data_IF_204698373404
#
_entry.id   IF_204698373404
#
_cell.length_a   1.000
_cell.length_b   1.000
_cell.length_c   1.000
_cell.angle_alpha   90.00
_cell.angle_beta   90.00
_cell.angle_gamma   90.00
#
_symmetry.space_group_name_H-M   'P 1'
#
loop_
_entity.id
_entity.type
_entity.pdbx_description
1 polymer ?
#
# COMPACT_ATOMS: atom_id res chain seq x y z
N UNK A 1 20.89 -1.77 13.24
CA UNK A 1 20.57 -0.67 12.21
C UNK A 1 20.59 -1.16 10.44
N UNK A 2 21.94 -0.56 10.33
CA UNK A 2 22.89 -0.45 9.21
C UNK A 2 22.82 -1.31 8.24
N UNK A 3 23.37 -2.78 9.54
CA UNK A 3 23.24 -3.66 8.84
C UNK A 3 22.38 -4.75 8.27
N UNK A 4 20.81 -4.50 8.87
CA UNK A 4 19.57 -4.79 8.74
C UNK A 4 19.44 -4.57 7.54
N UNK A 5 19.29 -3.22 7.27
CA UNK A 5 18.34 -2.52 5.87
C UNK A 5 19.60 -2.23 4.69
N UNK A 6 20.78 -2.80 4.68
CA UNK A 6 21.67 -3.45 3.85
C UNK A 6 21.30 -4.49 3.61
N UNK A 7 21.04 -5.78 4.62
CA UNK A 7 21.03 -6.78 4.39
C UNK A 7 19.02 -7.47 3.33
N UNK A 8 18.37 -6.42 3.42
CA UNK A 8 17.25 -6.06 3.22
C UNK A 8 17.22 -5.80 1.81
N UNK A 9 17.86 -4.55 1.31
CA UNK A 9 18.49 -3.76 0.50
C UNK A 9 19.15 -5.03 -0.85
N UNK A 10 20.06 -5.77 -0.04
CA UNK A 10 20.84 -7.18 -1.08
C UNK A 10 19.95 -8.11 -1.43
N UNK A 11 18.62 -8.36 -0.74
CA UNK A 11 17.77 -8.99 -1.15
C UNK A 11 16.14 -9.14 -2.16
N UNK A 12 16.70 -7.53 -2.50
CA UNK A 12 15.94 -6.70 -3.57
C UNK A 12 14.51 -5.76 -2.48
N UNK A 13 14.47 -5.83 -1.29
CA UNK A 13 13.56 -5.18 -0.09
C UNK A 13 13.33 -3.79 0.10
N UNK A 14 12.67 -3.46 0.20
CA UNK A 14 12.69 -1.85 0.67
C UNK A 14 12.39 -1.84 2.27
N UNK A 15 12.65 -1.21 2.98
CA UNK A 15 12.03 -0.65 4.51
C UNK A 15 11.77 0.49 4.41
N UNK A 16 10.64 0.83 5.02
CA UNK A 16 9.91 2.29 5.31
C UNK A 16 9.08 1.69 6.83
N UNK A 17 8.62 2.86 7.69
CA UNK A 17 7.79 3.18 8.24
C UNK A 17 6.62 3.55 8.15
N UNK A 18 5.68 2.62 8.89
CA UNK A 18 4.17 3.31 7.96
C UNK A 18 3.53 4.43 9.06
N UNK A 19 2.44 4.68 8.68
CA UNK A 19 1.83 5.83 9.61
C UNK A 19 2.62 7.06 10.49
N UNK A 20 3.69 6.97 10.14
CA UNK A 20 4.43 8.17 11.09
C UNK A 20 4.72 9.74 10.29
N UNK A 21 4.84 9.68 9.18
CA UNK A 21 4.11 10.83 8.47
C UNK A 21 3.29 11.34 8.66
N UNK A 22 1.97 11.06 9.55
CA UNK A 22 0.58 11.40 9.87
C UNK A 22 1.34 12.16 11.23
N UNK A 23 1.49 11.26 12.01
CA UNK A 23 2.09 11.84 13.32
C UNK A 23 2.80 13.61 13.06
N UNK A 24 4.00 13.50 12.09
CA UNK A 24 4.88 14.64 11.68
C UNK A 24 3.93 15.69 11.55
N UNK A 25 2.85 15.62 10.89
CA UNK A 25 2.00 16.60 9.84
C UNK A 25 0.74 17.17 11.11
N UNK A 26 0.86 16.89 12.36
CA UNK A 26 0.54 17.06 13.38
C UNK A 26 0.75 17.99 14.40
N UNK A 27 2.23 18.37 14.11
CA UNK A 27 3.29 19.29 14.90
C UNK A 27 2.84 20.69 14.32
N UNK A 28 2.96 21.54 15.09
CA UNK A 28 2.95 22.86 15.08
C UNK A 28 3.63 23.35 13.84
N UNK A 29 4.85 22.70 13.72
CA UNK A 29 6.01 22.99 12.31
C UNK A 29 6.12 21.82 11.73
N UNK A 30 5.24 21.39 10.91
CA UNK A 30 5.21 20.02 10.30
C UNK A 30 6.18 19.85 9.23
N UNK A 31 6.54 21.39 8.56
CA UNK A 31 7.70 21.34 7.27
C UNK A 31 9.02 21.18 7.97
N UNK A 32 9.31 21.54 9.41
CA UNK A 32 10.61 21.40 9.72
C UNK A 32 11.03 19.93 10.22
N UNK A 33 9.67 18.89 10.78
CA UNK A 33 10.18 18.04 11.67
C UNK A 33 10.03 17.07 10.44
N UNK A 34 9.37 17.32 9.02
CA UNK A 34 9.27 16.30 7.92
C UNK A 34 10.74 16.51 7.20
N UNK A 35 11.32 17.47 7.53
CA UNK A 35 12.75 17.80 6.97
C UNK A 35 13.94 16.83 7.50
N UNK A 36 13.44 17.02 8.36
CA UNK A 36 14.45 15.85 9.77
C UNK A 36 14.17 14.48 9.43
N UNK A 37 13.30 14.23 9.91
CA UNK A 37 12.59 12.47 9.08
C UNK A 37 13.05 12.49 8.11
N UNK A 38 12.74 12.92 6.89
CA UNK A 38 13.51 12.46 5.61
C UNK A 38 14.93 12.20 5.56
N UNK A 39 15.38 13.53 6.09
CA UNK A 39 17.23 13.17 6.20
C UNK A 39 17.23 12.18 7.48
N UNK A 40 17.17 11.73 7.72
CA UNK A 40 16.61 11.05 9.22
C UNK A 40 16.79 9.46 8.01
N UNK A 41 15.76 9.58 7.64
CA UNK A 41 15.44 8.16 6.62
C UNK A 41 16.65 7.91 5.90
N UNK A 42 16.93 8.56 5.16
CA UNK A 42 18.09 8.83 4.15
C UNK A 42 19.40 8.10 5.10
N UNK A 43 19.52 8.94 5.93
CA UNK A 43 21.19 8.28 6.75
C UNK A 43 20.95 7.19 7.39
N UNK A 44 19.80 6.54 7.47
CA UNK A 44 19.83 5.25 8.10
C UNK A 44 19.29 4.56 7.03
N UNK A 45 19.83 4.44 5.49
CA UNK A 45 19.60 4.23 4.31
C UNK A 45 18.43 4.01 3.88
N UNK A 46 17.68 4.47 4.11
CA UNK A 46 15.91 4.15 3.61
C UNK A 46 15.92 4.96 2.24
N UNK A 47 15.10 4.13 1.50
CA UNK A 47 14.81 4.83 0.10
C UNK A 47 13.31 5.29 0.01
N UNK A 48 12.92 4.27 0.23
CA UNK A 48 11.09 4.47 0.26
C UNK A 48 10.62 5.23 1.35
N UNK A 49 9.67 6.11 1.29
CA UNK A 49 9.05 6.35 2.19
C UNK A 49 7.42 6.63 2.29
N UNK A 50 6.85 5.67 3.32
CA UNK A 50 5.16 5.63 3.23
C UNK A 50 4.53 7.05 3.71
N UNK A 51 3.74 7.39 2.62
CA UNK A 51 2.49 8.55 3.00
C UNK A 51 0.86 8.00 3.16
N UNK A 52 0.99 7.93 4.13
CA UNK A 52 -0.21 7.19 4.71
C UNK A 52 -1.06 8.64 5.11
N UNK A 53 -2.74 8.26 4.82
CA UNK A 53 -3.52 9.47 5.62
C UNK A 53 -5.05 8.83 5.80
N UNK A 54 -4.44 7.50 6.72
CA UNK A 54 -5.86 6.65 7.35
C UNK A 54 -6.23 7.40 8.38
N UNK A 55 -6.03 8.92 9.44
CA UNK A 55 -6.17 9.38 10.27
C UNK A 55 -6.34 10.70 9.91
N UNK A 56 -5.81 11.21 9.05
CA UNK A 56 -5.71 12.85 8.79
C UNK A 56 -6.52 12.93 7.37
N UNK A 57 -7.20 13.96 7.13
CA UNK A 57 -7.73 14.58 6.14
C UNK A 57 -7.04 15.13 5.63
N UNK A 58 -6.34 15.11 4.63
CA UNK A 58 -5.11 15.80 3.55
C UNK A 58 -5.83 16.37 2.39
N UNK A 59 -5.65 17.42 1.88
CA UNK A 59 -6.30 17.88 0.57
C UNK A 59 -5.41 16.95 -0.45
N UNK A 60 -5.77 16.78 -1.62
CA UNK A 60 -5.17 16.66 -2.40
C UNK A 60 -3.98 17.50 -3.06
N UNK A 61 -3.83 18.80 -3.04
CA UNK A 61 -2.70 19.44 -3.68
C UNK A 61 -1.97 19.26 -2.30
N UNK A 62 -2.31 19.49 -1.19
CA UNK A 62 -1.16 19.25 -0.03
C UNK A 62 -0.40 18.09 -0.08
N UNK A 63 -1.18 16.60 -0.29
CA UNK A 63 -1.06 15.48 -0.54
C UNK A 63 0.71 15.35 -1.68
N UNK A 64 0.11 16.09 -3.23
CA UNK A 64 1.09 16.45 -3.94
C UNK A 64 2.33 16.71 -3.46
N UNK A 65 2.07 18.10 -2.58
CA UNK A 65 3.22 18.69 -1.81
C UNK A 65 4.23 18.05 -1.23
N UNK A 66 3.73 16.79 -0.71
CA UNK A 66 4.57 15.72 0.63
C UNK A 66 5.22 14.83 -0.44
N UNK A 67 4.38 14.70 -1.41
CA UNK A 67 5.35 13.60 -2.90
C UNK A 67 6.67 14.10 -3.74
N UNK A 68 6.25 15.74 -3.99
CA UNK A 68 7.37 16.40 -4.08
C UNK A 68 8.13 16.43 -2.81
N UNK A 69 7.88 17.05 -1.94
CA UNK A 69 9.19 17.12 -0.57
C UNK A 69 9.48 15.95 -1.09
N UNK A 70 9.48 14.82 -0.67
CA UNK A 70 10.11 13.61 -0.58
C UNK A 70 10.98 12.93 -1.82
N UNK A 71 9.82 13.32 -3.36
CA UNK A 71 11.24 13.53 -4.21
C UNK A 71 12.57 14.36 -4.12
N UNK A 72 12.25 15.58 -3.18
CA UNK A 72 13.33 16.31 -3.19
C UNK A 72 14.51 16.32 -2.90
N UNK A 73 14.56 15.10 -1.89
CA UNK A 73 15.53 14.49 -1.18
C UNK A 73 15.95 12.76 -1.95
N UNK A 74 15.20 13.07 -2.92
CA UNK A 74 16.34 11.78 -4.05
C UNK A 74 15.48 10.49 -3.14
N UNK A 75 14.47 10.89 -2.77
CA UNK A 75 13.52 9.60 -1.89
C UNK A 75 12.51 9.07 -2.64
N UNK A 76 11.71 7.81 -2.74
CA UNK A 76 10.30 7.43 -3.22
C UNK A 76 9.54 7.54 -2.79
N UNK A 77 8.68 8.11 -2.44
CA UNK A 77 7.09 7.90 -1.95
C UNK A 77 6.27 6.94 -2.39
N UNK A 78 5.79 6.20 -1.41
CA UNK A 78 4.66 5.39 -1.43
C UNK A 78 3.41 5.29 -0.82
N UNK A 79 2.68 6.47 -1.35
CA UNK A 79 1.22 7.00 -0.85
C UNK A 79 0.51 5.55 -0.52
N UNK A 80 -0.32 5.36 0.18
CA UNK A 80 -1.13 4.51 0.76
C UNK A 80 -2.57 5.34 0.70
N UNK A 81 -3.55 4.53 0.05
CA UNK A 81 -4.79 5.31 -0.91
C UNK A 81 -5.74 4.04 -0.01
N UNK A 82 -6.55 5.07 0.63
CA UNK A 82 -7.77 3.91 1.34
C UNK A 82 -9.43 4.52 0.53
N UNK A 83 -10.30 4.20 1.18
CA UNK A 83 -11.75 4.24 0.99
C UNK A 83 -12.01 4.58 1.95
N UNK A 84 -11.79 4.60 2.90
CA UNK A 84 -12.44 5.10 3.90
C UNK A 84 -11.61 6.21 5.04
N UNK A 85 -12.29 6.79 5.68
CA UNK A 85 -11.38 8.20 6.61
C UNK A 85 -11.39 7.42 7.97
N UNK A 86 -10.85 7.56 8.80
CA UNK A 86 -10.72 7.12 9.94
C UNK A 86 -9.64 5.51 9.41
N UNK A 87 -9.90 4.79 8.80
CA UNK A 87 -9.41 3.62 8.41
C UNK A 87 -7.38 3.61 8.52
N UNK A 88 -7.23 2.43 9.45
CA UNK A 88 -6.31 2.66 10.31
C UNK A 88 -6.62 2.09 11.96
N UNK A 89 -5.13 1.38 12.41
CA UNK A 89 -5.22 0.88 13.78
C UNK A 89 -5.93 0.36 14.58
N UNK A 90 -6.67 -0.45 13.59
CA UNK A 90 -7.76 -1.53 14.50
C UNK A 90 -9.38 -1.01 14.56
N UNK A 91 -9.85 -0.19 13.29
CA UNK A 91 -11.01 0.97 13.86
C UNK A 91 -12.18 -0.34 13.71
N UNK A 92 -12.97 -0.70 14.47
CA UNK A 92 -14.15 -1.24 14.09
C UNK A 92 -15.12 -1.35 12.71
N UNK A 93 -15.34 -2.14 12.04
CA UNK A 93 -16.40 -2.09 10.68
C UNK A 93 -17.65 -1.39 11.19
N UNK A 94 -17.69 -1.37 12.36
CA UNK A 94 -19.52 -0.93 12.86
C UNK A 94 -19.47 0.93 12.90
N UNK A 95 -17.99 0.99 13.38
CA UNK A 95 -17.70 2.48 13.05
C UNK A 95 -17.55 3.28 11.78
N UNK A 96 -16.69 1.83 11.12
CA UNK A 96 -16.47 2.85 9.44
C UNK A 96 -17.90 2.54 8.56
N UNK A 97 -18.66 1.99 8.82
CA UNK A 97 -20.02 1.38 8.14
C UNK A 97 -20.78 2.91 8.45
N UNK A 98 -20.66 3.42 9.11
CA UNK A 98 -21.46 4.23 9.68
C UNK A 98 -20.57 5.82 8.95
N UNK A 99 -19.74 6.22 8.30
CA UNK A 99 -18.80 7.45 7.75
C UNK A 99 -19.12 7.07 6.96
N UNK A 100 -20.05 6.22 6.19
CA UNK A 100 -20.03 5.57 4.46
C UNK A 100 -19.14 5.11 3.54
N UNK A 101 -19.35 4.79 2.80
CA UNK A 101 -18.23 4.17 1.48
C UNK A 101 -18.08 5.36 0.71
N UNK A 102 -16.54 5.80 0.74
CA UNK A 102 -16.32 6.64 0.05
C UNK A 102 -16.58 5.92 -1.67
N UNK A 103 -16.38 6.65 -2.92
CA UNK A 103 -16.66 6.81 -4.20
C UNK A 103 -14.77 6.00 -4.38
N UNK A 104 -14.85 4.88 -5.14
CA UNK A 104 -13.50 4.10 -5.50
C UNK A 104 -12.85 5.34 -7.09
N UNK A 105 -13.78 5.84 -7.14
CA UNK A 105 -13.32 6.91 -8.38
C UNK A 105 -12.23 8.09 -7.98
N UNK A 106 -13.02 8.14 -6.42
CA UNK A 106 -12.08 9.50 -5.58
C UNK A 106 -10.66 8.73 -6.12
N UNK A 107 -10.04 7.59 -5.03
CA UNK A 107 -9.09 6.83 -5.20
C UNK A 107 -8.37 6.85 -6.36
N UNK A 108 -8.87 6.32 -7.41
CA UNK A 108 -8.80 6.25 -9.02
C UNK A 108 -8.06 7.43 -9.12
N UNK A 109 -9.29 8.59 -9.17
CA UNK A 109 -8.39 10.07 -9.55
C UNK A 109 -7.27 10.75 -9.35
N UNK A 110 -7.06 10.44 -7.51
CA UNK A 110 -5.91 10.75 -7.25
C UNK A 110 -4.64 9.81 -7.18
N UNK A 111 -5.25 8.43 -7.38
CA UNK A 111 -3.85 7.53 -7.84
C UNK A 111 -3.26 7.57 -9.44
N UNK A 112 -4.22 8.43 -10.29
CA UNK A 112 -3.76 8.66 -11.46
C UNK A 112 -2.88 10.08 -11.51
N UNK A 113 -2.80 11.30 -10.60
CA UNK A 113 -2.35 12.45 -10.15
C UNK A 113 -1.12 11.55 -9.21
N UNK A 114 -0.77 10.83 -8.53
CA UNK A 114 0.48 10.35 -8.15
C UNK A 114 1.48 9.76 -8.62
N UNK A 115 0.73 9.06 -9.70
CA UNK A 115 1.42 8.60 -10.95
C UNK A 115 2.32 9.47 -11.52
N UNK A 116 1.13 10.43 -12.24
CA UNK A 116 1.60 11.49 -12.80
C UNK A 116 2.76 12.30 -12.06
N UNK A 117 2.82 12.48 -10.38
CA UNK A 117 3.57 13.33 -9.93
C UNK A 117 4.76 12.35 -10.22
N UNK A 118 5.10 11.21 -10.69
CA UNK A 118 6.49 10.07 -10.98
C UNK A 118 6.32 9.89 -9.35
N UNK A 119 5.27 8.97 -8.86
CA UNK A 119 5.18 8.00 -7.88
C UNK A 119 4.95 6.49 -8.27
N UNK A 120 6.36 5.61 -8.13
CA UNK A 120 6.75 4.63 -8.65
C UNK A 120 5.64 3.22 -8.11
N UNK A 121 4.77 3.21 -7.31
CA UNK A 121 3.96 2.05 -6.92
C UNK A 121 3.18 3.25 -5.84
N UNK A 122 1.81 2.82 -6.17
CA UNK A 122 0.53 2.86 -5.25
C UNK A 122 0.30 2.19 -4.23
N UNK A 123 0.09 2.17 -2.76
CA UNK A 123 -0.35 1.20 -2.24
C UNK A 123 -2.18 1.42 -1.71
N UNK A 124 -2.54 0.52 -1.97
CA UNK A 124 -4.05 0.56 -1.85
C UNK A 124 -4.23 -0.37 -0.26
N UNK A 125 -4.67 0.06 0.70
CA UNK A 125 -5.40 -0.34 2.14
C UNK A 125 -6.29 -1.49 2.11
N UNK A 126 -6.23 -2.27 2.88
CA UNK A 126 -6.95 -3.20 2.59
C UNK A 126 -8.65 -2.81 3.65
N UNK A 127 -8.13 -2.15 4.77
CA UNK A 127 -9.71 -1.44 5.32
C UNK A 127 -10.61 -1.12 4.31
N UNK A 128 -11.89 -1.23 4.85
CA UNK A 128 -12.95 -0.67 3.67
C UNK A 128 -12.60 -1.54 2.39
N UNK A 129 -12.40 -2.08 2.20
CA UNK A 129 -11.88 -3.10 1.03
C UNK A 129 -12.20 -5.11 1.69
N UNK A 130 -11.19 -5.49 2.20
CA UNK A 130 -10.51 -6.84 2.62
C UNK A 130 -10.97 -6.91 3.77
N UNK A 131 -11.02 -5.71 4.65
CA UNK A 131 -10.98 -6.07 6.08
C UNK A 131 -11.92 -4.45 6.39
N UNK A 132 -12.40 -5.18 7.96
CA UNK A 132 -13.71 -4.34 8.53
C UNK A 132 -14.40 -3.64 7.34
N UNK A 133 -14.92 -5.20 6.87
CA UNK A 133 -16.00 -5.15 6.26
C UNK A 133 -17.05 -6.67 6.30
N UNK A 134 -18.10 -6.34 6.45
CA UNK A 134 -18.87 -7.93 6.47
C UNK A 134 -19.05 -8.19 4.98
N UNK A 135 -18.63 -8.02 4.04
CA UNK A 135 -18.32 -8.71 2.19
C UNK A 135 -17.73 -7.77 1.66
N UNK A 136 -16.75 -8.61 1.03
CA UNK A 136 -15.44 -7.36 0.23
C UNK A 136 -16.00 -7.21 -0.87
N UNK A 137 -15.18 -5.79 -1.15
CA UNK A 137 -15.69 -4.58 -1.60
C UNK A 137 -14.56 -5.25 -3.27
N UNK A 138 -14.92 -6.38 -4.13
CA UNK A 138 -14.23 -6.62 -4.83
C UNK A 138 -14.56 -5.78 -5.83
N UNK A 139 -15.78 -5.29 -6.28
CA UNK A 139 -15.67 -4.07 -7.18
C UNK A 139 -15.19 -2.49 -7.03
N UNK A 140 -14.13 -2.31 -6.05
CA UNK A 140 -13.87 -1.52 -5.82
C UNK A 140 -12.09 -1.87 -6.53
N UNK A 141 -11.83 -3.02 -6.02
CA UNK A 141 -10.58 -3.52 -6.55
C UNK A 141 -10.54 -3.96 -8.32
N UNK A 142 -11.67 -4.39 -8.51
CA UNK A 142 -11.78 -4.71 -10.15
C UNK A 142 -11.97 -3.24 -10.82
N UNK A 143 -11.92 -2.13 -10.29
CA UNK A 143 -12.12 -0.86 -10.78
C UNK A 143 -10.74 -0.26 -10.42
N UNK A 144 -9.69 -0.56 -9.64
CA UNK A 144 -8.64 -0.04 -9.64
C UNK A 144 -8.06 -0.96 -10.29
N UNK A 145 -7.75 -1.91 -11.12
CA UNK A 145 -6.98 -2.40 -11.49
C UNK A 145 -7.80 -2.78 -13.25
N UNK A 146 -8.58 -2.50 -13.67
CA UNK A 146 -9.23 -1.80 -14.92
C UNK A 146 -8.40 -0.27 -15.04
N UNK A 147 -8.44 1.11 -14.16
CA UNK A 147 -8.16 2.07 -14.24
C UNK A 147 -6.99 2.99 -14.38
N UNK A 148 -5.87 2.05 -13.51
CA UNK A 148 -4.47 2.01 -12.81
C UNK A 148 -3.92 0.88 -13.46
N UNK A 149 -2.98 1.52 -13.79
CA UNK A 149 -1.63 0.20 -14.35
C UNK A 149 -1.37 -0.68 -13.33
N UNK A 150 -1.82 -1.84 -13.44
CA UNK A 150 -1.67 -3.32 -12.91
C UNK A 150 -0.27 -3.42 -11.68
N UNK A 151 0.88 -3.20 -12.50
CA UNK A 151 2.11 -3.33 -12.22
C UNK A 151 3.12 -1.88 -11.45
N UNK A 152 1.74 -1.04 -11.08
CA UNK A 152 2.02 -0.06 -10.64
C UNK A 152 0.95 0.00 -9.12
N UNK A 153 0.33 -0.77 -9.18
CA UNK A 153 -0.61 -0.89 -8.01
C UNK A 153 -0.50 -1.91 -7.09
N UNK A 154 -0.21 -2.12 -5.93
CA UNK A 154 0.16 -2.77 -4.54
C UNK A 154 -1.16 -3.01 -3.59
N UNK A 155 -1.62 -3.87 -3.55
CA UNK A 155 -2.77 -4.38 -2.79
C UNK A 155 -2.26 -4.79 -0.95
N UNK A 156 -2.62 -3.75 0.04
CA UNK A 156 -2.75 -4.89 1.11
C UNK A 156 -3.12 -6.04 1.81
N UNK A 157 -2.46 -7.26 1.50
CA UNK A 157 -2.79 -8.65 2.15
C UNK A 157 -2.53 -9.41 3.26
N UNK A 158 -2.34 -8.95 4.42
CA UNK A 158 -1.91 -8.99 5.58
C UNK A 158 -2.62 -10.57 6.29
N UNK A 159 -3.44 -10.75 5.23
CA UNK A 159 -4.56 -12.20 5.83
C UNK A 159 -3.87 -13.51 4.89
N UNK A 160 -3.89 -14.16 5.07
CA UNK A 160 -3.51 -15.31 3.79
C UNK A 160 -4.76 -15.30 2.62
N UNK A 161 -6.41 -15.40 3.53
CA UNK A 161 -7.18 -15.70 2.60
C UNK A 161 -7.61 -14.93 1.84
N UNK A 162 -6.85 -13.63 1.91
CA UNK A 162 -6.70 -12.29 0.81
C UNK A 162 -5.87 -12.46 -0.32
N UNK A 163 -4.81 -12.72 0.24
CA UNK A 163 -3.81 -13.07 -0.34
C UNK A 163 -3.90 -13.72 -1.60
N UNK A 164 -4.42 -14.84 -0.65
CA UNK A 164 -5.04 -15.75 -2.06
C UNK A 164 -6.35 -15.78 -2.96
N UNK A 165 -6.74 -15.12 -2.34
CA UNK A 165 -7.69 -14.09 -3.52
C UNK A 165 -7.20 -13.34 -4.36
N UNK A 166 -6.11 -12.48 -4.46
CA UNK A 166 -5.67 -11.47 -5.19
C UNK A 166 -4.68 -12.49 -6.06
N UNK A 167 -3.89 -13.41 -5.93
CA UNK A 167 -3.70 -14.42 -7.03
C UNK A 167 -4.27 -15.14 -7.85
N UNK A 168 -5.61 -15.72 -6.95
CA UNK A 168 -6.69 -16.07 -7.61
C UNK A 168 -7.16 -15.52 -8.93
N UNK A 169 -7.19 -14.19 -8.95
CA UNK A 169 -8.55 -13.42 -9.84
C UNK A 169 -6.92 -12.73 -10.54
N UNK A 170 -6.12 -12.28 -10.25
CA UNK A 170 -5.13 -11.55 -10.71
C UNK A 170 -3.77 -12.50 -11.39
N UNK A 171 -3.89 -13.18 -10.83
CA UNK A 171 -2.40 -13.88 -10.84
C UNK A 171 -1.41 -13.65 -10.31
N UNK A 172 -0.50 -14.61 -10.59
CA UNK A 172 0.77 -14.32 -9.75
C UNK A 172 1.89 -13.34 -9.64
N UNK A 173 1.48 -12.29 -10.71
CA UNK A 173 2.36 -11.11 -10.97
C UNK A 173 1.35 -9.91 -9.80
N UNK A 174 0.37 -10.31 -9.20
CA UNK A 174 -0.03 -8.75 -8.69
C UNK A 174 0.68 -8.83 -7.07
N UNK A 175 0.81 -7.79 -7.16
CA UNK A 175 1.57 -6.97 -5.73
C UNK A 175 1.31 -6.85 -5.37
N UNK A 176 1.46 -7.34 -3.79
CA UNK A 176 0.39 -7.65 -2.38
C UNK A 176 1.95 -7.18 -1.27
N UNK A 177 1.25 -6.18 -0.68
CA UNK A 177 1.50 -5.88 0.88
C UNK A 177 1.26 -6.86 1.58
N UNK A 178 2.39 -7.82 1.95
CA UNK A 178 2.22 -9.09 3.37
C UNK A 178 2.81 -8.95 4.64
N UNK A 179 2.35 -9.13 5.76
CA UNK A 179 3.54 -10.01 6.70
C UNK A 179 4.48 -10.61 6.16
N UNK A 180 5.96 -10.79 6.90
CA UNK A 180 6.58 -10.92 6.35
C UNK A 180 7.22 -12.45 7.19
N UNK A 181 6.23 -12.96 7.87
CA UNK A 181 6.05 -14.04 8.29
C UNK A 181 5.03 -14.63 6.99
N UNK A 182 4.82 -14.60 6.08
CA UNK A 182 3.85 -15.25 5.61
C UNK A 182 4.31 -15.29 3.56
N UNK A 183 5.65 -14.89 3.54
CA UNK A 183 6.37 -14.60 2.60
C UNK A 183 6.20 -15.89 2.09
N UNK A 184 7.05 -17.18 3.08
CA UNK A 184 7.20 -18.19 2.30
C UNK A 184 5.95 -19.15 1.63
N UNK A 185 4.78 -18.97 2.60
CA UNK A 185 3.49 -19.12 2.07
C UNK A 185 2.96 -18.09 0.99
N UNK A 186 3.01 -17.10 0.67
CA UNK A 186 2.69 -16.92 -1.01
C UNK A 186 3.07 -17.06 -1.63
N UNK A 187 5.10 -17.09 -1.73
CA UNK A 187 5.95 -17.59 -2.54
C UNK A 187 5.24 -19.02 -3.25
N UNK A 188 4.86 -19.57 -2.04
CA UNK A 188 4.36 -21.40 -2.24
C UNK A 188 3.01 -21.07 -3.42
N UNK A 189 2.61 -20.52 -3.01
CA UNK A 189 1.44 -19.87 -3.67
C UNK A 189 1.08 -19.34 -5.25
N UNK A 190 2.84 -19.10 -5.16
CA UNK A 190 2.41 -18.31 -6.56
C UNK A 190 3.24 -19.16 -7.23
N UNK A 191 3.63 -20.22 -6.86
CA UNK A 191 4.51 -21.02 -7.77
C UNK A 191 3.40 -22.45 -7.86
N UNK A 192 2.73 -22.45 -7.47
CA UNK A 192 1.64 -23.71 -7.43
C UNK A 192 2.07 -24.75 -6.58
N UNK A 193 3.11 -24.80 -5.52
CA UNK A 193 3.21 -25.82 -4.54
C UNK A 193 2.35 -25.72 -3.40
N UNK A 194 1.99 -24.45 -2.96
CA UNK A 194 1.01 -24.71 -2.28
C UNK A 194 -0.40 -23.77 -2.19
N UNK A 195 -1.69 -24.18 -2.02
CA UNK A 195 -2.59 -23.14 -2.42
C UNK A 195 -3.91 -24.38 -0.89
N UNK A 196 -5.02 -23.82 -0.85
CA UNK A 196 -6.55 -24.19 -0.75
C UNK A 196 -6.65 -25.29 -2.08
N UNK A 197 -7.91 -25.68 -1.58
CA UNK A 197 -8.91 -26.34 -2.61
C UNK A 197 -8.90 -25.72 -4.06
N UNK A 198 -9.19 -24.48 -4.02
CA UNK A 198 -9.49 -23.31 -5.06
C UNK A 198 -8.16 -23.14 -5.89
N UNK A 199 -6.57 -23.16 -5.22
CA UNK A 199 -5.68 -22.49 -5.99
C UNK A 199 -4.47 -23.66 -6.28
N UNK A 200 -4.99 -24.58 -5.12
CA UNK A 200 -3.52 -25.79 -4.96
C UNK A 200 -3.37 -26.44 -7.07
N UNK A 201 -2.46 -26.15 -7.56
CA UNK A 201 -1.93 -26.64 -8.66
C UNK A 201 -3.15 -25.71 -10.10
N UNK A 202 -3.64 -24.88 -9.62
CA UNK A 202 -4.89 -24.23 -10.04
C UNK A 202 -4.53 -22.71 -11.23
N UNK A 203 -3.31 -22.15 -10.74
CA UNK A 203 -2.28 -20.52 -10.72
C UNK A 203 -1.86 -21.18 -12.06
N UNK A 204 -2.01 -20.61 -13.54
CA UNK A 204 -1.36 -21.08 -14.44
C UNK A 204 -0.94 -19.70 -15.21
N UNK A 205 0.32 -19.77 -15.80
CA UNK A 205 0.60 -18.45 -17.08
C UNK A 205 1.70 -18.92 -18.32
N UNK A 206 1.05 -18.74 -19.31
CA UNK A 206 1.39 -18.94 -20.81
C UNK A 206 2.24 -17.84 -21.14
N UNK A 207 3.55 -17.57 -20.16
CA UNK A 207 4.67 -16.42 -20.43
C UNK A 207 5.40 -17.13 -21.88
N UNK A 208 6.16 -16.37 -22.78
CA UNK A 208 7.07 -17.05 -23.56
C UNK A 208 8.37 -17.67 -22.90
#
# INVERSE_FOLDING_TARGET
>A
MGDHVDGLKFAGGSIFKGGWAEHLLTHPDPNTVFDRYLKKCKDLGLDVIELSSGFLSIPEDDWLRLIDKVHSYKLEPKPELGIQFGAGGDTPALGLEAIGTSDPGKLVNLGRRFLDAGVKRLMIESEGITENVTSWRTDVVSKIMKELPPERVMFEAADPKVFNWYVREFGFDVNLFVDHSQIVQLECLRTGIWGTADTWGKIVSFRP
#
